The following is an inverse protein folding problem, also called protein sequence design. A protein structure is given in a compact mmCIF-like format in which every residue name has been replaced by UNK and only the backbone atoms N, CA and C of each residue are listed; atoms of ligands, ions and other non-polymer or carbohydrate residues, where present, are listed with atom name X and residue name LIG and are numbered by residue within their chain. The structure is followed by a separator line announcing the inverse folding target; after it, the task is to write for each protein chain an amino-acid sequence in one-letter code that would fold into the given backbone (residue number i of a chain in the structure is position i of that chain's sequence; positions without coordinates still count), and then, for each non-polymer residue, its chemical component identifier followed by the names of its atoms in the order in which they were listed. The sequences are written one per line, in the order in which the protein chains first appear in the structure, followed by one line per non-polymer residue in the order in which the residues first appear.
data_IF_384118417384
#
_entry.id   IF_384118417384
#
_cell.length_a   1.000
_cell.length_b   1.000
_cell.length_c   1.000
_cell.angle_alpha   90.00
_cell.angle_beta   90.00
_cell.angle_gamma   90.00
#
_symmetry.space_group_name_H-M   'P 1'
#
loop_
_entity.id
_entity.type
_entity.pdbx_description
1 polymer ?
#
# COMPACT_ATOMS: atom_id res chain seq x y z
N UNK A 1 -69.15 52.94 33.34
CA UNK A 1 -69.41 51.74 33.75
C UNK A 1 -69.86 50.76 33.05
N UNK A 2 -68.88 49.71 33.03
CA UNK A 2 -68.92 48.71 32.48
C UNK A 2 -67.16 47.91 32.51
N UNK A 3 -67.07 46.71 33.70
CA UNK A 3 -66.06 45.78 33.85
C UNK A 3 -65.39 45.06 33.21
N UNK A 4 -64.45 44.15 34.04
CA UNK A 4 -63.16 43.80 33.85
C UNK A 4 -62.82 42.76 32.79
N UNK A 5 -61.50 42.12 32.55
CA UNK A 5 -61.06 41.13 31.94
C UNK A 5 -59.78 40.48 32.68
N UNK A 6 -59.86 39.82 33.68
CA UNK A 6 -58.82 38.98 34.23
C UNK A 6 -58.53 37.57 33.46
N UNK A 7 -57.54 37.33 33.66
CA UNK A 7 -57.08 36.00 32.52
C UNK A 7 -55.41 35.57 33.33
N UNK A 8 -55.54 34.73 34.38
CA UNK A 8 -55.94 33.53 34.64
C UNK A 8 -55.27 32.70 33.75
N UNK A 9 -53.24 32.20 33.98
CA UNK A 9 -52.68 31.66 32.96
C UNK A 9 -53.04 30.52 33.79
N UNK A 10 -53.22 29.52 33.67
CA UNK A 10 -53.24 27.89 33.43
C UNK A 10 -52.25 27.20 32.74
N UNK A 11 -51.32 26.63 33.80
CA UNK A 11 -50.52 25.56 33.22
C UNK A 11 -50.78 24.81 31.80
N UNK A 12 -49.62 24.38 31.25
CA UNK A 12 -49.49 23.56 29.77
C UNK A 12 -48.56 22.72 30.35
N UNK A 13 -48.87 21.19 30.65
CA UNK A 13 -48.15 20.00 31.05
C UNK A 13 -47.28 19.58 29.63
N UNK A 14 -46.55 20.36 28.65
CA UNK A 14 -46.53 19.84 26.68
C UNK A 14 -44.97 19.77 27.00
N UNK A 15 -43.88 20.47 28.22
CA UNK A 15 -42.43 20.31 27.45
C UNK A 15 -41.76 19.26 27.84
N UNK A 16 -42.14 18.10 28.61
CA UNK A 16 -41.74 16.93 28.63
C UNK A 16 -41.32 15.77 27.57
N UNK A 17 -42.63 15.92 27.10
CA UNK A 17 -42.98 14.78 26.11
C UNK A 17 -41.95 15.19 24.50
N UNK A 18 -41.76 16.10 23.94
CA UNK A 18 -41.02 16.65 22.52
C UNK A 18 -39.44 16.38 23.45
N UNK A 19 -39.16 16.30 24.59
CA UNK A 19 -37.38 15.91 24.80
C UNK A 19 -37.17 14.54 24.74
N UNK A 20 -38.07 13.56 24.63
CA UNK A 20 -37.46 12.29 25.47
C UNK A 20 -37.87 11.42 23.68
N UNK A 21 -38.73 12.20 22.68
CA UNK A 21 -38.85 11.84 21.24
C UNK A 21 -37.74 11.91 20.54
N UNK A 22 -37.27 13.24 20.61
CA UNK A 22 -35.94 13.27 20.08
C UNK A 22 -34.42 12.27 20.54
N UNK A 23 -34.29 11.98 22.01
CA UNK A 23 -33.08 11.32 21.91
C UNK A 23 -33.49 10.03 21.76
N UNK A 24 -34.52 9.43 21.75
CA UNK A 24 -34.59 8.18 21.19
C UNK A 24 -34.34 8.07 19.13
N UNK A 25 -34.82 9.48 18.91
CA UNK A 25 -34.11 9.28 17.01
C UNK A 25 -32.70 9.36 17.11
N UNK A 26 -32.01 10.02 17.96
CA UNK A 26 -30.61 10.00 17.86
C UNK A 26 -30.02 8.58 18.19
N UNK A 27 -30.21 7.98 19.59
CA UNK A 27 -29.48 6.38 19.68
C UNK A 27 -30.07 5.86 18.62
N UNK A 28 -30.94 5.96 18.04
CA UNK A 28 -31.53 4.76 17.03
C UNK A 28 -30.34 4.93 15.38
N UNK A 29 -29.92 6.15 15.06
CA UNK A 29 -28.64 6.76 14.26
C UNK A 29 -27.56 6.33 14.58
N UNK A 30 -26.73 6.15 15.94
CA UNK A 30 -25.74 5.49 16.30
C UNK A 30 -25.52 4.26 16.09
N UNK A 31 -26.83 3.24 16.42
CA UNK A 31 -26.65 1.85 16.08
C UNK A 31 -26.82 1.40 14.63
N UNK A 32 -27.53 2.32 13.76
CA UNK A 32 -27.47 1.82 12.64
C UNK A 32 -26.12 2.09 11.83
N UNK A 33 -25.34 3.36 12.11
CA UNK A 33 -24.24 3.39 11.46
C UNK A 33 -23.38 2.34 11.90
N UNK A 34 -23.23 2.23 13.21
CA UNK A 34 -22.12 0.72 13.70
C UNK A 34 -22.41 -0.31 12.73
N UNK A 35 -24.05 -0.59 12.63
CA UNK A 35 -24.56 -1.64 11.76
C UNK A 35 -24.22 -2.25 10.30
N UNK A 36 -24.24 -0.91 9.78
CA UNK A 36 -23.88 -0.81 8.30
C UNK A 36 -22.17 -0.70 8.66
N UNK A 37 -21.43 -0.24 8.84
CA UNK A 37 -20.17 -0.72 9.17
C UNK A 37 -19.16 -1.82 9.37
N UNK A 38 -20.11 -2.38 10.30
CA UNK A 38 -19.76 -4.16 10.46
C UNK A 38 -20.37 -4.88 9.83
N UNK A 39 -21.61 -4.90 9.11
CA UNK A 39 -21.94 -5.21 7.96
C UNK A 39 -20.98 -5.30 6.49
N UNK A 40 -20.30 -3.86 6.52
CA UNK A 40 -19.21 -3.77 5.45
C UNK A 40 -18.15 -4.76 5.95
N UNK A 41 -17.29 -4.31 7.00
CA UNK A 41 -16.40 -5.20 7.63
C UNK A 41 -15.99 -6.94 7.48
N UNK A 42 -17.40 -7.24 7.71
CA UNK A 42 -17.42 -8.75 7.36
C UNK A 42 -17.58 -9.24 5.70
N UNK A 43 -18.41 -8.23 4.71
CA UNK A 43 -18.19 -8.18 3.35
C UNK A 43 -16.92 -9.05 2.92
N UNK A 44 -16.27 -7.74 3.35
CA UNK A 44 -14.87 -7.31 3.32
C UNK A 44 -13.76 -8.23 3.28
N UNK A 45 -14.25 -8.92 4.57
CA UNK A 45 -13.61 -10.17 5.45
C UNK A 45 -13.91 -11.52 4.50
N UNK A 46 -15.23 -12.06 3.89
CA UNK A 46 -15.82 -13.04 3.55
C UNK A 46 -14.94 -12.78 1.66
N UNK A 47 -15.04 -11.40 1.46
CA UNK A 47 -14.40 -11.36 0.09
C UNK A 47 -13.05 -11.64 -0.27
N UNK A 48 -12.12 -11.09 0.59
CA UNK A 48 -10.82 -11.99 1.17
C UNK A 48 -10.27 -13.16 1.14
N UNK A 49 -11.60 -13.54 2.07
CA UNK A 49 -11.06 -15.11 2.61
C UNK A 49 -11.54 -15.77 1.02
N UNK A 50 -13.11 -15.44 0.46
CA UNK A 50 -13.14 -16.53 -1.13
C UNK A 50 -11.93 -16.20 -2.31
N UNK A 51 -11.07 -14.61 -2.25
CA UNK A 51 -10.32 -14.46 -3.50
C UNK A 51 -9.86 -15.33 -3.96
N UNK A 52 -9.25 -15.85 -4.82
CA UNK A 52 -8.24 -16.99 -5.28
C UNK A 52 -7.10 -16.30 -5.19
N UNK A 53 -6.13 -16.79 -4.90
CA UNK A 53 -4.53 -16.64 -4.73
C UNK A 53 -3.49 -17.44 -6.04
N UNK A 54 -2.75 -16.47 -5.59
CA UNK A 54 -1.29 -16.90 -6.75
C UNK A 54 -0.11 -16.68 -5.63
N UNK A 55 0.67 -17.78 -6.07
CA UNK A 55 1.98 -17.45 -5.27
C UNK A 55 3.10 -16.70 -6.22
N UNK A 56 3.49 -15.57 -5.15
CA UNK A 56 4.28 -14.40 -6.45
C UNK A 56 6.15 -15.36 -5.72
N UNK A 57 6.89 -15.02 -6.79
CA UNK A 57 8.39 -15.34 -6.22
C UNK A 57 8.97 -14.02 -6.56
N UNK A 58 10.04 -14.13 -5.52
CA UNK A 58 10.70 -12.95 -5.03
C UNK A 58 11.79 -13.57 -5.70
N UNK A 59 12.37 -12.89 -6.39
CA UNK A 59 13.64 -13.53 -6.98
C UNK A 59 14.62 -11.77 -7.48
N UNK A 60 15.80 -11.88 -6.62
CA UNK A 60 17.42 -11.01 -7.00
C UNK A 60 17.83 -11.89 -7.63
N UNK A 61 18.49 -10.99 -8.65
CA UNK A 61 19.97 -11.39 -9.59
C UNK A 61 21.06 -11.18 -8.67
N UNK A 62 22.14 -12.01 -9.14
CA UNK A 62 23.26 -12.82 -7.83
C UNK A 62 23.63 -10.99 -8.17
N UNK A 63 24.26 -10.59 -6.58
CA UNK A 63 24.89 -9.53 -6.31
C UNK A 63 24.30 -8.33 -6.34
N UNK A 64 23.23 -8.28 -6.58
CA UNK A 64 22.37 -7.22 -6.74
C UNK A 64 21.79 -6.74 -5.36
N UNK A 65 21.10 -7.55 -4.70
CA UNK A 65 20.89 -7.40 -3.15
C UNK A 65 19.94 -8.40 -2.60
N UNK A 66 18.99 -8.47 -1.73
CA UNK A 66 17.87 -9.67 -1.10
C UNK A 66 16.69 -9.24 -0.62
N UNK A 67 15.91 -10.08 -1.44
CA UNK A 67 14.43 -9.82 -0.37
C UNK A 67 14.56 -9.78 0.88
N UNK A 68 13.98 -9.00 1.98
CA UNK A 68 14.37 -9.37 3.08
C UNK A 68 12.57 -10.29 3.50
N UNK A 69 11.44 -9.66 2.99
CA UNK A 69 10.79 -10.47 2.96
C UNK A 69 10.33 -12.03 2.81
N UNK A 70 11.19 -12.46 2.49
CA UNK A 70 10.95 -14.34 1.80
C UNK A 70 11.55 -14.26 0.32
N UNK A 71 11.49 -15.44 -0.28
CA UNK A 71 11.56 -15.48 -1.46
C UNK A 71 10.41 -16.11 -2.13
N UNK A 72 8.98 -16.35 -1.60
CA UNK A 72 7.86 -16.32 -2.09
C UNK A 72 6.77 -15.87 -1.32
N UNK A 73 5.85 -15.13 -1.78
CA UNK A 73 4.51 -14.65 -0.70
C UNK A 73 2.97 -14.96 -1.41
N UNK A 74 2.07 -15.73 -0.96
CA UNK A 74 0.70 -15.66 -1.53
C UNK A 74 0.35 -14.23 -1.42
N UNK A 75 -0.20 -13.95 -2.52
CA UNK A 75 -1.59 -12.91 -2.94
C UNK A 75 -2.57 -13.08 -3.28
N UNK A 76 -3.61 -12.88 -3.03
CA UNK A 76 -4.89 -12.74 -3.18
C UNK A 76 -5.34 -11.58 -3.96
N UNK A 77 -6.18 -11.45 -5.37
CA UNK A 77 -6.40 -11.10 -6.72
C UNK A 77 -7.56 -10.03 -6.23
N UNK A 78 -6.82 -8.81 -6.39
CA UNK A 78 -7.50 -7.80 -6.10
C UNK A 78 -6.78 -6.95 -5.24
N UNK A 79 -6.03 -8.32 -4.31
CA UNK A 79 -5.12 -7.57 -3.19
C UNK A 79 -3.88 -6.94 -3.33
N UNK A 80 -3.53 -6.31 -1.99
CA UNK A 80 -1.73 -6.38 -1.91
C UNK A 80 -1.37 -7.12 -0.75
N UNK A 81 0.52 -6.87 -1.15
CA UNK A 81 1.18 -7.54 -0.33
C UNK A 81 2.36 -6.66 -0.09
N UNK A 82 2.72 -6.57 0.88
CA UNK A 82 4.03 -5.95 1.03
C UNK A 82 5.32 -6.43 0.88
N UNK A 83 6.05 -6.24 0.64
CA UNK A 83 7.83 -6.41 0.00
C UNK A 83 8.55 -5.77 0.61
N UNK A 84 9.97 -6.29 0.59
CA UNK A 84 11.30 -5.37 1.10
C UNK A 84 12.40 -5.90 0.51
N UNK A 85 13.01 -4.96 -0.33
CA UNK A 85 14.39 -5.31 -0.92
C UNK A 85 15.68 -4.44 -0.34
N UNK A 86 16.68 -4.91 -0.10
CA UNK A 86 17.70 -4.27 0.40
C UNK A 86 18.91 -4.67 -0.89
N UNK A 87 19.50 -3.26 -1.38
CA UNK A 87 20.05 -2.99 -2.31
C UNK A 87 21.39 -3.59 -2.10
N UNK A 88 22.72 -3.90 -2.78
CA UNK A 88 23.95 -3.48 -2.30
C UNK A 88 24.46 -2.50 -3.04
N UNK A 89 23.72 -1.04 -2.48
CA UNK A 89 24.15 0.01 -2.82
C UNK A 89 25.79 0.48 -2.98
N UNK A 90 27.00 -0.58 -2.67
CA UNK A 90 28.48 -0.27 -3.31
C UNK A 90 28.58 -0.30 -4.23
N UNK A 91 27.61 -1.08 -4.79
CA UNK A 91 28.18 -1.53 -6.49
C UNK A 91 26.33 -0.91 -7.38
N UNK A 92 25.34 -1.02 -6.94
CA UNK A 92 24.08 -1.26 -7.55
C UNK A 92 23.31 -0.04 -7.13
N UNK A 93 22.68 0.90 -8.11
CA UNK A 93 21.28 1.74 -8.00
C UNK A 93 20.65 1.23 -8.23
N UNK A 94 19.38 0.92 -7.06
CA UNK A 94 17.80 0.09 -7.55
C UNK A 94 16.89 1.24 -8.27
N UNK A 95 16.33 0.73 -8.99
CA UNK A 95 15.51 1.47 -10.25
C UNK A 95 13.70 1.23 -10.28
N UNK A 96 13.36 0.37 -9.22
CA UNK A 96 12.26 -0.19 -9.22
C UNK A 96 12.04 -1.33 -9.03
N UNK A 97 10.59 -2.19 -9.32
CA UNK A 97 10.27 -3.31 -9.34
C UNK A 97 10.12 -3.57 -10.48
N UNK A 98 9.94 -4.83 -11.02
CA UNK A 98 9.68 -5.12 -12.43
C UNK A 98 8.48 -6.66 -12.09
N UNK A 99 7.83 -7.46 -12.77
CA UNK A 99 6.97 -8.61 -13.04
C UNK A 99 7.78 -8.88 -14.26
N UNK A 100 7.75 -10.40 -14.09
CA UNK A 100 8.67 -10.97 -15.16
C UNK A 100 8.10 -12.36 -14.95
N UNK A 101 8.29 -13.27 -16.54
CA UNK A 101 8.03 -15.06 -16.09
C UNK A 101 8.80 -15.58 -15.34
N UNK A 102 8.19 -16.45 -14.75
CA UNK A 102 9.46 -17.49 -14.20
C UNK A 102 10.33 -18.59 -15.14
N UNK A 103 9.37 -18.80 -15.89
CA UNK A 103 9.72 -19.96 -16.84
C UNK A 103 11.10 -18.96 -17.87
N UNK A 104 10.57 -17.74 -18.20
CA UNK A 104 11.45 -16.76 -19.05
C UNK A 104 11.39 -15.04 -18.64
N UNK A 105 12.44 -15.00 -18.10
CA UNK A 105 12.66 -13.54 -17.57
C UNK A 105 13.01 -12.44 -18.55
N UNK A 106 12.50 -12.81 -19.98
CA UNK A 106 12.79 -11.72 -20.97
C UNK A 106 11.54 -11.77 -21.36
N UNK A 107 10.14 -12.14 -20.65
CA UNK A 107 8.87 -11.68 -21.13
C UNK A 107 8.33 -11.18 -19.64
N UNK A 108 8.24 -9.90 -19.80
CA UNK A 108 7.22 -8.86 -18.40
C UNK A 108 5.74 -9.15 -18.71
N UNK A 109 5.17 -9.38 -17.22
CA UNK A 109 4.41 -9.45 -16.63
C UNK A 109 3.72 -8.20 -15.97
N UNK A 110 3.86 -7.19 -16.41
CA UNK A 110 3.88 -5.85 -15.75
C UNK A 110 1.70 -5.64 -15.64
N UNK A 111 1.65 -6.20 -16.73
CA UNK A 111 -0.17 -6.10 -16.69
C UNK A 111 -0.52 -7.48 -15.22
N UNK A 112 0.03 -7.70 -14.65
CA UNK A 112 -0.36 -8.76 -13.58
C UNK A 112 -0.69 -8.63 -12.60
N UNK A 113 0.80 -7.38 -12.20
CA UNK A 113 0.72 -6.91 -11.04
C UNK A 113 0.68 -5.28 -11.14
N UNK A 114 0.66 -4.29 -10.08
CA UNK A 114 0.98 -3.49 -9.68
C UNK A 114 1.72 -3.14 -8.44
N UNK A 115 2.78 -2.38 -8.79
CA UNK A 115 4.15 -1.67 -7.93
C UNK A 115 3.71 -0.34 -7.32
N UNK A 116 3.85 -0.09 -5.94
CA UNK A 116 3.37 1.03 -5.37
C UNK A 116 4.81 1.55 -4.06
N UNK A 117 5.22 2.44 -4.45
CA UNK A 117 6.50 2.94 -3.46
C UNK A 117 5.82 2.99 -1.93
N UNK A 118 6.56 2.47 -0.96
CA UNK A 118 6.00 3.23 0.14
C UNK A 118 7.60 3.77 0.95
N UNK A 119 8.64 3.44 0.12
CA UNK A 119 9.70 3.62 1.18
C UNK A 119 10.12 4.81 1.56
N UNK A 120 10.25 5.33 2.63
CA UNK A 120 11.18 6.28 3.04
C UNK A 120 12.24 6.93 2.60
N UNK A 121 12.61 8.31 2.65
CA UNK A 121 13.83 8.84 2.43
C UNK A 121 14.72 8.29 3.36
N UNK A 122 14.32 8.21 4.44
CA UNK A 122 15.51 7.47 5.44
C UNK A 122 15.81 5.55 4.68
N UNK A 123 14.67 5.36 4.46
CA UNK A 123 15.15 3.90 3.90
C UNK A 123 15.99 3.58 2.94
N UNK A 124 15.27 4.32 1.92
CA UNK A 124 16.18 4.54 0.59
C UNK A 124 17.78 4.69 0.97
N UNK A 125 17.85 5.65 1.81
CA UNK A 125 19.58 6.33 1.99
C UNK A 125 20.07 5.08 2.58
N UNK A 126 19.88 3.89 3.82
CA UNK A 126 19.50 2.95 4.12
C UNK A 126 20.06 1.79 3.10
N UNK A 127 19.76 2.02 1.46
CA UNK A 127 19.68 1.03 0.45
C UNK A 127 18.14 0.10 0.90
N UNK A 128 17.44 0.31 1.62
CA UNK A 128 16.03 -0.74 1.79
C UNK A 128 14.69 0.32 1.00
N UNK A 129 14.20 -1.07 0.12
CA UNK A 129 13.32 -0.28 -0.34
C UNK A 129 11.87 -1.47 0.14
N UNK A 130 10.76 -0.85 0.48
CA UNK A 130 9.54 -1.39 1.21
C UNK A 130 8.31 -0.86 -0.39
N UNK A 131 8.25 -1.94 -0.93
CA UNK A 131 7.11 -1.76 -2.15
C UNK A 131 5.94 -3.15 -2.11
N UNK A 132 4.59 -1.98 -2.12
CA UNK A 132 3.71 -2.61 -2.21
C UNK A 132 3.43 -3.19 -3.30
N UNK A 133 2.79 -4.89 -3.49
CA UNK A 133 2.75 -5.29 -4.86
C UNK A 133 1.20 -5.48 -4.47
N UNK A 134 0.44 -5.35 -5.73
CA UNK A 134 -1.11 -5.57 -5.97
C UNK A 134 -1.01 -6.73 -7.21
N UNK A 135 -2.19 -8.13 -6.55
CA UNK A 135 -2.36 -8.76 -8.21
C UNK A 135 -3.51 -8.36 -8.29
N UNK A 136 -4.00 -8.20 -10.14
CA UNK A 136 -4.34 -7.39 -10.63
C UNK A 136 -4.94 -8.98 -11.80
N UNK A 137 -4.11 -9.82 -12.30
CA UNK A 137 -4.61 -10.96 -12.38
C UNK A 137 -4.45 -12.14 -11.96
N UNK A 138 -4.39 -13.02 -11.83
CA UNK A 138 -4.06 -14.73 -12.10
C UNK A 138 -3.21 -15.09 -12.52
N UNK A 139 -2.49 -15.52 -12.00
CA UNK A 139 -1.64 -16.57 -13.13
C UNK A 139 -0.58 -17.37 -12.12
N UNK A 140 0.62 -18.37 -12.51
CA UNK A 140 0.68 -19.32 -11.98
C UNK A 140 2.65 -18.87 -12.48
N UNK A 141 2.63 -17.52 -13.24
CA UNK A 141 3.86 -17.91 -13.48
C UNK A 141 4.53 -16.42 -13.82
N UNK A 142 4.44 -15.26 -12.48
CA UNK A 142 4.98 -14.54 -11.80
C UNK A 142 5.90 -14.72 -11.12
N UNK A 143 7.17 -13.95 -11.20
CA UNK A 143 8.15 -13.57 -10.78
C UNK A 143 8.51 -11.91 -10.49
N UNK A 144 9.08 -11.56 -9.06
CA UNK A 144 8.76 -10.09 -9.01
C UNK A 144 10.40 -10.12 -8.74
N UNK A 145 11.29 -8.78 -9.42
CA UNK A 145 12.25 -8.64 -9.56
C UNK A 145 12.76 -7.39 -9.62
N UNK A 146 13.72 -7.31 -8.62
CA UNK A 146 14.36 -5.92 -8.55
C UNK A 146 15.21 -5.21 -9.91
N UNK A 147 15.13 -4.05 -10.76
CA UNK A 147 15.61 -3.62 -11.45
C UNK A 147 17.10 -2.78 -10.85
N UNK A 148 18.12 -3.26 -10.93
CA UNK A 148 19.23 -2.41 -10.50
C UNK A 148 20.20 -2.27 -11.82
N UNK A 149 20.79 -1.10 -11.53
CA UNK A 149 21.93 -1.07 -12.53
C UNK A 149 23.24 -0.47 -12.06
N UNK A 150 23.89 -1.27 -12.14
CA UNK A 150 25.70 -1.57 -11.95
C UNK A 150 26.10 -0.18 -11.86
N UNK A 151 26.82 0.69 -11.15
CA UNK A 151 27.82 1.60 -10.95
C UNK A 151 28.80 1.82 -11.60
N UNK A 152 29.42 2.27 -12.34
CA UNK A 152 30.33 2.24 -13.65
C UNK A 152 31.68 2.55 -12.02
N UNK A 153 32.59 1.71 -12.01
CA UNK A 153 33.96 2.00 -11.18
C UNK A 153 34.86 2.60 -12.42
N UNK A 154 34.96 3.76 -11.69
CA UNK A 154 36.55 4.39 -13.06
C UNK A 154 37.30 3.51 -12.97
N UNK A 155 37.58 2.64 -14.05
CA UNK A 155 39.09 2.59 -14.03
C UNK A 155 40.23 3.44 -14.14
N UNK A 156 41.00 3.81 -13.63
CA UNK A 156 41.47 4.86 -13.35
C UNK A 156 42.53 5.53 -15.00
N UNK A 157 41.73 6.91 -14.89
CA UNK A 157 42.52 7.87 -15.95
C UNK A 157 43.76 7.99 -15.44
N UNK A 158 44.44 6.91 -16.15
CA UNK A 158 46.32 7.34 -16.37
C UNK A 158 46.32 8.78 -17.25
N UNK A 159 46.54 9.43 -16.33
CA UNK A 159 47.56 10.63 -16.49
C UNK A 159 48.54 10.18 -18.33
N UNK A 160 48.56 10.80 -19.47
CA UNK A 160 49.35 10.75 -20.36
C UNK A 160 50.76 11.65 -19.67
N UNK A 161 52.12 10.51 -19.19
CA UNK A 161 53.07 10.87 -18.30
C UNK A 161 53.96 11.88 -20.08
N UNK A 162 53.46 13.38 -20.00
CA UNK A 162 54.12 13.79 -20.94
C UNK A 162 55.70 14.24 -20.84
N UNK A 163 56.38 13.53 -20.84
CA UNK A 163 57.81 13.98 -20.95
C UNK A 163 58.27 14.30 -22.06
N UNK A 164 57.64 15.65 -22.38
CA UNK A 164 58.88 16.25 -23.46
C UNK A 164 59.76 17.27 -23.10
N UNK A 165 60.57 16.17 -22.55
CA UNK A 165 62.25 16.92 -22.41
C UNK A 165 62.08 17.01 -23.85
N UNK A 166 62.50 18.07 -24.36
CA UNK A 166 63.41 18.71 -26.00
C UNK A 166 65.10 19.61 -25.26
N UNK A 167 65.90 18.99 -26.34
CA UNK A 167 66.97 19.09 -25.87
C UNK A 167 67.56 20.77 -26.22
#
# INVERSE_FOLDING_TARGET
MKNPFRSKVRGGRYGCIVIIACTLIFSSCENFLKGAEVAQEIKDIIAYNNAPSSTLVLNAPEGTGKFLSGTEKSCKLGYTIDIQFSVNFSEYVYRGMEAVSKANPSVGRAEYVQFTDLSTEEEKENGTYKVQVKLLKLSDDIMIQPKCLLIPKATGAWPPNDNTSYP
#
